data_IF_622632023811
#
_entry.id   IF_622632023811
#
_cell.length_a   1.000
_cell.length_b   1.000
_cell.length_c   1.000
_cell.angle_alpha   90.00
_cell.angle_beta   90.00
_cell.angle_gamma   90.00
#
_symmetry.space_group_name_H-M   'P 1'
#
loop_
_entity.id
_entity.type
_entity.pdbx_description
1 polymer ?
#
# COMPACT_ATOMS: atom_id res chain seq x y z
N UNK A 1 -25.60 -26.60 62.35
CA UNK A 1 -23.72 -26.77 61.79
C UNK A 1 -24.10 -27.20 60.83
N UNK A 2 -25.01 -28.31 60.38
CA UNK A 2 -25.19 -29.20 58.81
C UNK A 2 -25.39 -28.17 57.68
N UNK A 3 -26.38 -27.28 57.68
CA UNK A 3 -26.56 -26.71 56.67
C UNK A 3 -25.16 -25.51 56.12
N UNK A 4 -24.56 -25.10 56.51
CA UNK A 4 -23.50 -23.97 56.63
C UNK A 4 -22.54 -24.88 55.96
N UNK A 5 -22.01 -25.95 56.28
CA UNK A 5 -21.17 -27.16 55.73
C UNK A 5 -21.87 -27.17 54.25
N UNK A 6 -22.86 -27.50 53.89
CA UNK A 6 -23.69 -27.98 52.91
C UNK A 6 -23.08 -26.88 51.64
N UNK A 7 -23.34 -25.98 52.42
CA UNK A 7 -23.85 -24.84 50.89
C UNK A 7 -22.09 -24.46 51.00
N UNK A 8 -21.41 -24.61 51.88
CA UNK A 8 -19.80 -24.06 51.38
C UNK A 8 -18.96 -25.46 51.05
N UNK A 9 -19.46 -26.19 50.96
CA UNK A 9 -19.01 -27.51 49.59
C UNK A 9 -19.91 -26.84 48.15
N UNK A 10 -20.75 -26.78 48.33
CA UNK A 10 -21.77 -26.75 47.15
C UNK A 10 -21.32 -25.00 46.40
N UNK A 11 -20.99 -24.17 47.20
CA UNK A 11 -20.11 -23.01 46.35
C UNK A 11 -18.34 -23.16 46.27
N UNK A 12 -17.85 -24.34 46.96
CA UNK A 12 -16.37 -24.89 46.55
C UNK A 12 -16.45 -25.66 45.26
N UNK A 13 -17.42 -26.40 45.17
CA UNK A 13 -17.18 -27.37 44.05
C UNK A 13 -17.43 -26.55 42.84
N UNK A 14 -18.38 -25.04 42.87
CA UNK A 14 -19.04 -24.11 41.64
C UNK A 14 -17.78 -23.64 41.68
N UNK A 15 -17.01 -23.09 42.40
CA UNK A 15 -16.12 -22.11 42.59
C UNK A 15 -15.14 -22.81 41.50
N UNK A 16 -14.42 -24.22 41.79
CA UNK A 16 -13.50 -25.32 41.48
C UNK A 16 -13.60 -25.40 39.70
N UNK A 17 -14.82 -25.36 39.34
CA UNK A 17 -15.62 -25.87 38.23
C UNK A 17 -15.22 -24.61 37.09
N UNK A 18 -15.62 -23.27 37.80
CA UNK A 18 -15.05 -22.09 37.08
C UNK A 18 -13.81 -21.74 36.80
N UNK A 19 -13.25 -22.21 38.19
CA UNK A 19 -11.28 -22.15 37.53
C UNK A 19 -11.14 -23.17 36.81
N UNK A 20 -11.71 -24.51 36.51
CA UNK A 20 -11.06 -25.01 35.16
C UNK A 20 -11.61 -25.00 34.21
N UNK A 21 -12.73 -23.95 34.01
CA UNK A 21 -13.35 -23.79 32.82
C UNK A 21 -12.76 -22.25 31.86
N UNK A 22 -12.27 -21.24 32.96
CA UNK A 22 -11.06 -20.28 33.36
C UNK A 22 -9.86 -20.44 32.80
N UNK A 23 -9.52 -21.40 33.24
CA UNK A 23 -8.00 -21.70 32.95
C UNK A 23 -8.15 -22.64 31.19
N UNK A 24 -8.94 -23.11 31.01
CA UNK A 24 -9.61 -23.69 29.76
C UNK A 24 -9.64 -22.48 28.73
N UNK A 25 -10.15 -21.48 29.21
CA UNK A 25 -10.56 -20.34 28.01
C UNK A 25 -9.02 -19.55 27.52
N UNK A 26 -8.39 -19.32 28.95
CA UNK A 26 -7.19 -18.39 29.13
C UNK A 26 -6.04 -19.38 28.34
N UNK A 27 -6.22 -20.65 28.07
CA UNK A 27 -5.09 -21.28 27.23
C UNK A 27 -5.56 -21.20 25.93
N UNK A 28 -6.95 -21.26 25.20
CA UNK A 28 -7.26 -21.14 24.01
C UNK A 28 -7.27 -19.57 23.75
N UNK A 29 -7.22 -18.64 24.44
CA UNK A 29 -7.48 -16.97 24.10
C UNK A 29 -5.79 -16.91 24.16
N UNK A 30 -4.75 -17.73 24.48
CA UNK A 30 -3.60 -17.49 24.34
C UNK A 30 -2.89 -17.76 23.20
N UNK A 31 -3.38 -18.81 22.50
CA UNK A 31 -2.97 -19.53 21.13
C UNK A 31 -3.44 -18.82 20.49
N UNK A 32 -4.86 -18.62 20.52
CA UNK A 32 -5.60 -17.33 19.48
C UNK A 32 -4.73 -15.74 19.39
N UNK A 33 -4.17 -15.44 20.57
CA UNK A 33 -3.32 -14.34 20.42
C UNK A 33 -1.73 -14.84 19.84
N UNK A 34 -0.95 -15.82 20.20
CA UNK A 34 -0.25 -16.66 19.29
C UNK A 34 -0.17 -16.67 17.55
N UNK A 35 -1.45 -16.95 17.44
CA UNK A 35 -1.46 -17.06 15.59
C UNK A 35 -1.85 -15.56 15.43
N UNK A 36 -2.49 -15.15 16.13
CA UNK A 36 -2.53 -13.47 15.55
C UNK A 36 -1.33 -12.68 15.30
N UNK A 37 -0.53 -13.05 16.60
CA UNK A 37 1.12 -12.20 16.24
C UNK A 37 1.63 -13.08 15.05
N UNK A 38 2.00 -13.73 15.10
CA UNK A 38 2.24 -14.66 14.05
C UNK A 38 1.84 -14.66 12.39
N UNK A 39 0.70 -14.25 12.36
CA UNK A 39 0.23 -13.88 10.97
C UNK A 39 0.56 -12.16 11.14
N UNK A 40 0.43 -11.67 12.03
CA UNK A 40 1.02 -9.85 12.34
C UNK A 40 2.15 -9.83 11.38
N UNK A 41 3.47 -10.23 11.95
CA UNK A 41 4.54 -10.16 11.91
C UNK A 41 4.83 -10.84 10.15
N UNK A 42 4.13 -11.95 9.86
CA UNK A 42 4.27 -12.23 8.74
C UNK A 42 4.08 -11.57 7.85
N UNK A 43 2.73 -10.60 7.47
CA UNK A 43 2.33 -9.59 6.85
C UNK A 43 3.47 -8.08 7.28
N UNK A 44 3.92 -7.90 8.11
CA UNK A 44 4.73 -6.61 8.82
C UNK A 44 6.35 -7.12 7.90
N UNK A 45 6.49 -7.79 7.86
CA UNK A 45 7.86 -8.75 7.06
C UNK A 45 7.51 -8.69 5.81
N UNK A 46 6.46 -9.27 5.26
CA UNK A 46 6.53 -9.22 3.51
C UNK A 46 6.08 -7.41 3.08
N UNK A 47 5.10 -6.95 4.18
CA UNK A 47 5.18 -5.10 3.88
C UNK A 47 7.01 -4.58 3.64
N UNK A 48 7.42 -5.06 4.85
CA UNK A 48 9.12 -4.23 4.51
C UNK A 48 10.04 -4.40 3.70
N UNK A 49 9.53 -5.60 2.42
CA UNK A 49 10.39 -5.97 1.19
C UNK A 49 10.10 -4.10 0.45
N UNK A 50 8.36 -3.66 0.60
CA UNK A 50 7.99 -2.65 -0.68
C UNK A 50 8.26 -1.66 0.25
N UNK A 51 8.12 -1.29 1.25
CA UNK A 51 8.33 -0.31 2.39
C UNK A 51 9.31 0.66 2.19
N UNK A 52 10.40 0.38 1.89
CA UNK A 52 11.87 0.72 1.70
C UNK A 52 11.75 1.64 0.34
N UNK A 53 11.49 1.23 -0.63
CA UNK A 53 11.51 1.71 -2.29
C UNK A 53 10.44 2.46 -2.08
N UNK A 54 9.36 2.52 -1.50
CA UNK A 54 8.45 3.60 -1.13
C UNK A 54 8.69 4.79 -0.85
N UNK A 55 9.53 4.13 0.52
CA UNK A 55 10.08 5.43 1.08
C UNK A 55 11.10 6.80 0.86
N UNK A 56 11.74 5.91 0.02
CA UNK A 56 13.22 6.30 -1.21
C UNK A 56 12.11 6.64 -2.38
N UNK A 57 11.48 6.85 -2.71
CA UNK A 57 10.71 7.23 -3.88
C UNK A 57 10.17 8.55 -3.10
N UNK A 58 9.41 8.42 -2.36
CA UNK A 58 8.63 9.35 -1.81
C UNK A 58 9.15 10.59 -0.96
N UNK A 59 10.49 10.34 -0.65
CA UNK A 59 11.91 11.01 -0.38
C UNK A 59 12.49 11.82 -1.82
N UNK A 60 12.61 11.38 -3.08
CA UNK A 60 12.70 11.76 -4.30
C UNK A 60 12.02 12.81 -4.50
N UNK A 61 10.29 12.97 -4.95
CA UNK A 61 9.60 13.34 -4.60
C UNK A 61 9.39 14.48 -3.67
N UNK A 62 9.87 14.67 -2.71
CA UNK A 62 9.80 16.06 -1.76
C UNK A 62 11.27 16.94 -2.25
N UNK A 63 12.41 16.48 -2.80
CA UNK A 63 13.61 16.85 -3.13
C UNK A 63 13.35 17.72 -4.75
N UNK A 64 12.23 17.04 -5.26
CA UNK A 64 11.76 18.11 -6.68
C UNK A 64 10.81 19.42 -6.71
N UNK A 65 12.38 19.90 -6.77
CA UNK A 65 11.91 21.53 -6.59
C UNK A 65 10.56 21.89 -7.96
N UNK A 66 10.15 23.13 -7.80
CA UNK A 66 9.41 23.51 -8.52
C UNK A 66 10.10 24.35 -9.95
N UNK A 67 11.41 24.63 -10.07
CA UNK A 67 12.42 24.81 -11.08
C UNK A 67 12.26 23.32 -11.88
N UNK A 68 12.98 22.47 -11.47
CA UNK A 68 12.57 21.53 -12.38
C UNK A 68 11.29 20.83 -13.21
N UNK A 69 10.48 21.22 -12.26
CA UNK A 69 9.07 21.23 -12.70
C UNK A 69 8.80 22.18 -13.76
N UNK A 70 9.72 23.37 -13.70
CA UNK A 70 9.01 24.53 -14.82
C UNK A 70 9.81 23.77 -16.28
N UNK A 71 11.46 23.37 -15.38
CA UNK A 71 11.96 22.48 -16.87
C UNK A 71 11.12 22.20 -18.00
N UNK A 72 11.11 20.76 -17.03
CA UNK A 72 10.52 19.37 -17.81
C UNK A 72 9.03 20.30 -18.56
N UNK A 73 8.04 21.50 -18.11
CA UNK A 73 6.94 22.03 -18.62
C UNK A 73 7.29 22.59 -19.66
N UNK A 74 8.48 22.83 -19.84
CA UNK A 74 9.16 23.43 -20.86
C UNK A 74 9.75 23.26 -22.16
N UNK A 75 9.82 22.01 -21.73
CA UNK A 75 10.26 20.82 -23.26
C UNK A 75 8.88 20.88 -24.17
N UNK A 76 9.40 21.51 -25.27
CA UNK A 76 8.87 21.19 -26.33
C UNK A 76 8.44 19.88 -27.22
N UNK A 77 9.68 18.92 -26.85
CA UNK A 77 10.04 18.11 -27.64
C UNK A 77 10.49 17.13 -26.64
N UNK A 78 10.01 16.58 -25.44
CA UNK A 78 10.45 15.70 -24.06
C UNK A 78 11.27 14.37 -24.69
N UNK A 79 12.41 14.13 -24.22
CA UNK A 79 13.32 13.00 -24.46
C UNK A 79 12.25 11.71 -23.91
N UNK A 80 12.50 10.50 -24.99
CA UNK A 80 11.71 9.08 -24.03
C UNK A 80 11.16 8.94 -22.87
N UNK A 81 12.42 8.97 -22.13
CA UNK A 81 12.21 8.55 -20.98
C UNK A 81 11.73 9.57 -20.18
N UNK A 82 11.53 11.05 -20.58
CA UNK A 82 10.55 11.55 -19.61
C UNK A 82 9.16 11.70 -20.15
N UNK A 83 9.18 11.12 -21.34
CA UNK A 83 7.49 10.60 -22.00
C UNK A 83 6.96 9.71 -21.07
N UNK A 84 7.93 9.05 -21.12
CA UNK A 84 6.95 7.48 -20.98
C UNK A 84 7.07 7.44 -19.28
N UNK A 85 8.35 8.18 -18.39
CA UNK A 85 7.57 8.33 -16.87
C UNK A 85 6.09 9.43 -16.70
N UNK A 86 6.15 10.59 -17.66
CA UNK A 86 5.11 11.20 -17.40
C UNK A 86 3.92 10.81 -17.82
N UNK A 87 3.89 9.49 -18.74
CA UNK A 87 2.60 8.86 -19.23
C UNK A 87 2.07 8.08 -18.19
N UNK A 88 3.52 7.29 -17.86
CA UNK A 88 3.26 6.32 -16.58
C UNK A 88 2.45 7.19 -15.06
N UNK A 89 3.06 7.41 -14.75
CA UNK A 89 2.23 8.64 -13.82
C UNK A 89 0.56 9.10 -13.90
N UNK A 90 0.54 9.39 -15.42
CA UNK A 90 -0.75 9.62 -16.32
C UNK A 90 -1.47 8.55 -15.78
N UNK A 91 -1.47 7.31 -16.06
CA UNK A 91 -1.80 6.31 -15.76
C UNK A 91 -2.10 5.76 -14.38
N UNK A 92 -1.24 6.27 -13.37
CA UNK A 92 -1.90 5.73 -12.50
C UNK A 92 -2.73 6.61 -11.54
N UNK A 93 -2.32 7.98 -12.03
CA UNK A 93 -3.73 8.87 -11.97
C UNK A 93 -4.91 9.18 -12.13
N UNK A 94 -4.62 8.16 -13.75
CA UNK A 94 -6.30 7.55 -14.17
C UNK A 94 -6.67 9.80 -14.89
N UNK A 95 -5.57 9.60 -15.58
CA UNK A 95 -5.35 11.34 -16.54
C UNK A 95 -5.83 10.19 -17.52
N UNK A 96 -6.70 11.24 -18.12
CA UNK A 96 -6.68 10.58 -19.89
C UNK A 96 -6.16 10.91 -20.38
N UNK A 97 -5.33 10.88 -21.60
CA UNK A 97 -4.72 11.06 -23.18
C UNK A 97 -5.54 11.88 -23.73
N UNK A 98 -4.64 12.77 -24.46
CA UNK A 98 -5.78 13.50 -25.30
C UNK A 98 -5.45 13.71 -26.90
N UNK A 99 -6.81 13.89 -27.77
CA UNK A 99 -6.42 13.74 -29.13
C UNK A 99 -5.62 14.82 -29.55
N UNK A 100 -4.38 14.24 -30.36
CA UNK A 100 -3.81 15.72 -30.92
C UNK A 100 -3.54 15.01 -32.61
N UNK A 101 -3.35 16.01 -33.20
CA UNK A 101 -2.09 15.49 -34.25
C UNK A 101 -0.97 15.47 -34.21
N UNK A 102 -0.56 13.72 -34.69
CA UNK A 102 0.63 13.82 -35.13
C UNK A 102 1.48 14.72 -36.68
N UNK A 103 2.72 14.81 -36.50
CA UNK A 103 3.70 15.19 -37.42
C UNK A 103 2.46 14.51 -39.08
N UNK A 104 2.12 13.42 -38.97
CA UNK A 104 1.52 12.91 -40.48
C UNK A 104 -0.11 13.82 -40.58
N UNK A 105 -0.27 14.91 -39.84
CA UNK A 105 -1.71 15.04 -39.49
C UNK A 105 -3.30 13.92 -38.99
N UNK A 106 -2.55 12.75 -38.39
CA UNK A 106 -3.05 11.83 -38.13
C UNK A 106 -3.58 11.96 -36.62
N UNK A 107 -4.86 12.37 -36.29
CA UNK A 107 -5.01 12.21 -34.73
C UNK A 107 -4.93 10.47 -34.32
N UNK A 108 -4.05 10.99 -32.84
CA UNK A 108 -3.19 10.25 -32.30
C UNK A 108 -3.81 10.47 -30.71
N UNK A 109 -4.00 9.32 -29.85
CA UNK A 109 -3.55 9.98 -27.97
C UNK A 109 -2.88 9.92 -27.54
N UNK A 110 -2.16 11.17 -27.04
CA UNK A 110 -1.06 11.39 -26.38
C UNK A 110 -1.14 11.94 -25.01
N UNK A 111 -0.43 11.43 -24.29
CA UNK A 111 -0.20 11.99 -22.58
C UNK A 111 -0.09 13.18 -22.65
N UNK A 112 1.18 13.66 -23.03
CA UNK A 112 2.08 14.96 -23.52
C UNK A 112 1.20 16.13 -22.64
N UNK A 113 -0.44 16.22 -23.53
CA UNK A 113 -0.75 17.53 -23.01
C UNK A 113 -1.58 17.57 -21.70
N UNK A 114 -1.48 16.10 -21.15
CA UNK A 114 -2.15 15.94 -20.07
C UNK A 114 -1.13 15.76 -19.16
N UNK A 115 -0.14 14.76 -19.04
CA UNK A 115 0.76 15.12 -18.16
C UNK A 115 1.50 16.84 -18.10
N UNK A 116 1.87 17.44 -18.94
CA UNK A 116 2.49 18.90 -18.79
C UNK A 116 1.25 20.00 -17.67
N UNK A 117 0.00 19.39 -18.26
CA UNK A 117 -1.16 20.26 -17.21
C UNK A 117 -1.56 19.58 -15.85
N UNK A 118 -1.09 18.19 -16.00
CA UNK A 118 -1.24 17.65 -14.11
C UNK A 118 -0.51 17.67 -13.72
N UNK A 119 1.55 18.10 -14.17
CA UNK A 119 2.79 18.76 -13.07
C UNK A 119 2.23 20.56 -13.05
N UNK A 120 1.65 20.54 -13.70
CA UNK A 120 1.20 22.16 -13.35
C UNK A 120 0.73 22.48 -12.58
N UNK A 121 -0.50 21.47 -11.71
CA UNK A 121 -1.19 22.02 -10.38
C UNK A 121 -0.21 22.27 -9.52
N UNK A 122 -0.20 22.97 -8.36
CA UNK A 122 0.34 23.00 -7.39
C UNK A 122 0.80 22.05 -6.47
N UNK A 123 -0.81 21.22 -6.20
CA UNK A 123 -0.71 20.40 -5.34
C UNK A 123 -0.10 19.13 -5.99
N UNK A 124 0.45 18.97 -6.83
CA UNK A 124 0.41 17.77 -7.79
C UNK A 124 1.31 17.01 -6.69
N UNK A 125 2.56 17.34 -6.03
CA UNK A 125 3.30 16.37 -5.66
C UNK A 125 2.97 15.99 -4.52
N UNK A 126 2.20 17.09 -3.26
CA UNK A 126 1.16 16.33 -2.79
C UNK A 126 0.39 15.01 -3.06
N UNK A 127 -0.74 15.42 -3.90
CA UNK A 127 -1.41 14.34 -4.65
C UNK A 127 -0.76 13.46 -4.65
N UNK A 128 0.62 12.81 -5.10
CA UNK A 128 1.61 11.55 -5.34
C UNK A 128 1.68 11.38 -4.05
N UNK A 129 2.38 12.02 -3.41
CA UNK A 129 2.55 11.36 -1.61
C UNK A 129 1.14 10.92 -0.59
N UNK A 130 -0.12 11.42 -0.57
CA UNK A 130 -1.50 11.20 -0.52
C UNK A 130 -1.82 9.93 -0.96
N UNK A 131 -1.35 9.97 -2.36
CA UNK A 131 -2.16 8.94 -3.41
C UNK A 131 -2.76 7.48 -2.54
N UNK A 132 -3.63 7.03 -3.04
CA UNK A 132 -4.15 5.90 -2.48
C UNK A 132 -3.81 4.53 -3.43
N UNK A 133 -2.60 3.94 -2.42
CA UNK A 133 -1.49 3.21 -3.34
C UNK A 133 -2.34 1.81 -2.67
N UNK A 134 -3.42 1.68 -2.08
CA UNK A 134 -4.19 0.43 -1.15
C UNK A 134 -4.99 -0.17 -2.28
N UNK A 135 -5.54 1.23 -3.51
CA UNK A 135 -7.23 1.03 -3.63
C UNK A 135 -6.75 1.40 -5.47
N UNK A 136 -5.47 0.58 -6.35
CA UNK A 136 -4.73 0.84 -7.47
C UNK A 136 -5.98 0.14 -8.47
N UNK A 137 -6.30 0.38 -9.23
CA UNK A 137 -7.35 -0.67 -9.95
C UNK A 137 -6.04 -1.84 -10.86
N UNK A 138 -6.34 -3.00 -10.81
CA UNK A 138 -5.15 -3.96 -11.47
C UNK A 138 -5.12 -3.81 -13.10
N UNK A 139 -6.09 -2.94 -13.61
CA UNK A 139 -5.84 -2.62 -14.89
C UNK A 139 -4.84 -1.76 -14.68
N UNK A 140 -4.97 -0.59 -14.54
CA UNK A 140 -3.55 0.43 -14.17
C UNK A 140 -2.60 -0.04 -13.72
N UNK A 141 -2.06 -0.82 -13.17
CA UNK A 141 -1.09 -1.68 -12.94
C UNK A 141 -0.71 -2.59 -13.73
N UNK A 142 -1.60 -3.59 -14.30
CA UNK A 142 -0.99 -4.08 -15.51
C UNK A 142 -0.49 -3.19 -16.41
N UNK A 143 -1.03 -1.96 -16.93
CA UNK A 143 -0.17 -0.92 -17.90
C UNK A 143 1.03 -0.97 -16.92
N UNK A 144 1.12 -0.27 -15.87
CA UNK A 144 2.28 0.30 -15.16
C UNK A 144 3.01 -0.32 -15.22
N UNK A 145 3.20 -2.25 -15.09
CA UNK A 145 4.37 -3.03 -15.37
C UNK A 145 4.53 -3.38 -17.10
N UNK A 146 3.62 -3.12 -18.15
CA UNK A 146 4.45 -2.70 -18.91
C UNK A 146 5.39 -1.89 -19.06
N UNK A 147 4.94 -0.47 -18.78
CA UNK A 147 6.29 0.90 -18.38
C UNK A 147 7.61 0.76 -18.19
N UNK A 148 7.29 -0.25 -16.77
CA UNK A 148 8.42 -0.55 -15.86
C UNK A 148 9.87 -1.38 -16.62
N UNK A 149 9.23 -2.26 -17.70
CA UNK A 149 9.99 -3.37 -18.68
C UNK A 149 10.62 -2.46 -19.44
N UNK A 150 10.42 -1.45 -20.28
CA UNK A 150 11.15 -0.59 -20.79
C UNK A 150 12.06 -0.10 -20.43
N UNK A 151 13.42 -0.01 -21.45
CA UNK A 151 14.85 0.22 -21.19
C UNK A 151 14.78 1.75 -21.14
N UNK A 152 13.97 2.65 -21.49
CA UNK A 152 13.99 3.96 -21.59
C UNK A 152 12.90 4.64 -20.33
N UNK A 153 12.61 3.43 -19.47
CA UNK A 153 12.12 3.44 -18.00
C UNK A 153 12.65 2.77 -17.01
N UNK A 154 14.06 2.53 -17.42
CA UNK A 154 15.15 2.12 -15.86
C UNK A 154 15.34 3.15 -15.14
N UNK A 155 15.55 3.35 -14.04
CA UNK A 155 15.78 4.76 -13.32
C UNK A 155 17.17 4.90 -13.67
N UNK A 156 18.28 4.08 -13.93
CA UNK A 156 19.87 5.00 -14.35
C UNK A 156 19.73 5.68 -15.47
N UNK A 157 18.62 5.13 -16.49
CA UNK A 157 18.68 5.99 -17.94
C UNK A 157 17.97 7.01 -17.45
N UNK A 158 16.31 7.15 -16.59
CA UNK A 158 15.97 8.26 -16.51
C UNK A 158 17.16 9.12 -15.61
N UNK A 159 18.00 9.29 -14.74
CA UNK A 159 18.27 9.49 -14.41
C UNK A 159 19.47 10.71 -14.87
N UNK A 160 19.67 10.11 -16.08
CA UNK A 160 20.73 10.76 -16.64
C UNK A 160 20.21 11.78 -17.95
N UNK A 161 18.85 11.84 -17.96
CA UNK A 161 18.18 12.70 -18.74
C UNK A 161 17.75 13.65 -18.19
N UNK A 162 16.88 13.02 -16.78
CA UNK A 162 16.71 14.70 -15.98
C UNK A 162 16.26 13.65 -14.27
N UNK A 163 16.85 14.20 -13.38
CA UNK A 163 16.46 13.64 -11.74
C UNK A 163 15.20 13.79 -11.47
N UNK A 164 14.06 14.92 -11.97
CA UNK A 164 13.00 15.28 -11.81
C UNK A 164 12.14 13.97 -12.18
N UNK A 165 12.62 13.60 -13.30
CA UNK A 165 11.54 12.34 -14.01
C UNK A 165 11.87 11.15 -13.33
N UNK A 166 13.56 11.03 -12.72
CA UNK A 166 13.64 10.02 -12.57
C UNK A 166 13.49 9.61 -10.64
N UNK A 167 12.64 10.98 -9.97
CA UNK A 167 12.32 10.75 -8.74
C UNK A 167 10.97 10.30 -9.29
N UNK A 168 9.97 10.53 -10.00
CA UNK A 168 8.56 9.82 -11.01
C UNK A 168 8.74 8.66 -11.38
N UNK A 169 10.16 8.29 -11.91
CA UNK A 169 10.05 7.09 -12.28
C UNK A 169 10.07 5.59 -10.75
N UNK A 170 10.82 6.32 -10.07
CA UNK A 170 10.85 5.42 -8.41
C UNK A 170 9.74 4.99 -7.97
N UNK A 171 8.83 6.18 -8.30
CA UNK A 171 7.82 6.33 -7.80
C UNK A 171 6.40 5.46 -8.50
N UNK A 172 6.92 5.25 -9.56
CA UNK A 172 5.88 4.40 -10.40
C UNK A 172 6.49 3.05 -10.10
N UNK A 173 7.48 2.83 -9.54
CA UNK A 173 7.90 1.60 -9.50
C UNK A 173 7.81 1.14 -8.18
N UNK A 174 7.58 1.91 -7.26
CA UNK A 174 7.57 1.79 -5.64
C UNK A 174 5.88 1.30 -5.79
N UNK A 175 5.10 2.10 -6.78
CA UNK A 175 3.64 2.05 -6.22
C UNK A 175 3.42 0.57 -6.94
N UNK A 176 3.88 -0.35 -8.26
CA UNK A 176 4.02 -1.90 -8.34
C UNK A 176 4.27 -2.48 -7.98
N UNK A 177 5.54 -2.30 -7.15
CA UNK A 177 5.93 -3.26 -5.80
C UNK A 177 5.34 -3.39 -4.84
N UNK A 178 4.44 -2.28 -3.99
CA UNK A 178 4.07 -2.38 -3.69
C UNK A 178 2.66 -2.98 -3.38
N UNK A 179 1.70 -2.44 -4.64
CA UNK A 179 0.55 -3.81 -5.23
C UNK A 179 1.10 -5.04 -5.21
N UNK A 180 1.65 -5.60 -5.57
CA UNK A 180 2.48 -7.14 -6.19
C UNK A 180 2.68 -7.27 -4.07
N UNK A 181 2.66 -6.61 -3.29
CA UNK A 181 3.02 -7.12 -2.02
C UNK A 181 1.97 -6.81 -1.06
N UNK A 182 1.67 -5.79 -1.54
CA UNK A 182 -0.11 -6.05 -0.74
C UNK A 182 -0.88 -6.83 -1.03
N UNK A 183 -1.04 -7.72 -2.17
CA UNK A 183 -1.58 -8.39 -2.74
C UNK A 183 -1.50 -9.94 -2.17
N UNK A 184 -0.12 -10.19 -2.12
CA UNK A 184 -0.06 -11.15 -0.51
C UNK A 184 -0.36 -11.37 0.52
N UNK A 185 -0.11 -9.94 1.05
CA UNK A 185 -0.38 -9.74 2.64
C UNK A 185 -1.76 -9.64 2.98
N UNK A 186 -3.21 -9.17 1.62
CA UNK A 186 -4.01 -9.26 1.82
C UNK A 186 -4.98 -10.36 2.84
N UNK A 187 -4.76 -11.28 1.77
CA UNK A 187 -5.29 -12.56 2.43
C UNK A 187 -5.26 -12.68 4.26
N UNK A 188 -3.84 -12.74 4.09
CA UNK A 188 -3.14 -12.48 5.71
C UNK A 188 -3.50 -11.38 6.71
N UNK A 189 -3.91 -10.51 6.14
CA UNK A 189 -5.28 -9.49 7.07
C UNK A 189 -6.55 -9.62 7.14
N UNK A 190 -7.10 -10.23 6.57
CA UNK A 190 -8.48 -10.44 6.42
C UNK A 190 -8.35 -12.11 7.59
N UNK A 191 -7.03 -12.41 7.67
CA UNK A 191 -7.38 -13.59 8.50
C UNK A 191 -6.93 -13.49 9.86
N UNK A 192 -6.30 -12.23 9.89
CA UNK A 192 -5.33 -11.75 11.70
C UNK A 192 -6.46 -11.41 11.66
N UNK A 193 -7.34 -9.98 11.00
CA UNK A 193 -8.62 -9.60 11.74
C UNK A 193 -9.79 -10.49 12.23
N UNK A 194 -10.13 -11.64 11.44
CA UNK A 194 -10.77 -12.74 11.86
C UNK A 194 -10.14 -13.26 13.69
N UNK A 195 -8.76 -13.84 13.37
CA UNK A 195 -8.07 -14.17 14.70
C UNK A 195 -8.47 -12.94 15.48
N UNK A 196 -7.87 -12.02 15.52
CA UNK A 196 -8.39 -10.43 16.51
C UNK A 196 -9.32 -10.58 17.20
N UNK A 197 -10.54 -10.60 15.96
CA UNK A 197 -12.04 -10.55 16.25
C UNK A 197 -12.61 -11.75 17.11
N UNK A 198 -11.88 -13.32 17.07
CA UNK A 198 -12.15 -14.34 17.93
C UNK A 198 -11.55 -13.99 19.10
N UNK A 199 -10.11 -13.56 19.08
CA UNK A 199 -9.76 -13.65 20.61
C UNK A 199 -10.28 -12.69 21.20
N UNK A 200 -11.12 -11.16 21.03
CA UNK A 200 -11.47 -10.58 21.99
C UNK A 200 -12.97 -10.45 22.13
N UNK A 201 -13.38 -11.49 21.39
CA UNK A 201 -14.75 -12.03 21.73
C UNK A 201 -14.90 -13.09 23.06
N UNK A 202 -13.77 -13.87 22.87
CA UNK A 202 -13.01 -14.41 24.17
C UNK A 202 -12.71 -14.02 24.90
N UNK A 203 -11.94 -12.94 25.32
CA UNK A 203 -11.53 -12.14 26.02
C UNK A 203 -13.00 -11.61 26.61
N UNK A 204 -13.74 -10.66 26.05
CA UNK A 204 -14.64 -10.35 26.72
C UNK A 204 -15.57 -11.33 27.43
N UNK A 205 -15.76 -12.87 27.03
CA UNK A 205 -16.59 -13.56 28.07
C UNK A 205 -15.62 -14.10 29.15
N UNK A 206 -14.38 -13.71 29.33
CA UNK A 206 -13.42 -14.39 30.30
C UNK A 206 -13.42 -13.09 31.42
N UNK A 207 -13.25 -11.60 30.88
CA UNK A 207 -14.14 -10.58 31.70
C UNK A 207 -15.51 -10.86 32.31
N UNK A 208 -16.09 -11.45 31.90
CA UNK A 208 -17.47 -11.23 32.12
C UNK A 208 -17.98 -12.49 33.16
N UNK A 209 -16.85 -13.31 33.17
CA UNK A 209 -17.11 -14.75 34.57
C UNK A 209 -16.70 -14.05 35.88
#
# INVERSE_FOLDING_TARGET
VGEMMIVVNEESAKTEKVKEVVAADEAVASEAAGQANAIKKECEEALAEAMPALNEALKALDTLSGKEIAEVKAMKNPAAPVRLVLSAVCVLRNVKPVRVKDDTGKMVDDFWPAAVKMISDMGFLQSLQTFDKDNIPPATIKKIAEYTVKDDFQPDRVLKVSTAAWGLCMWCRAMETYDRVAKVVAPKKESLAEAESSYNAMMEKLNAK
#
